data_IF_909959219112
#
_entry.id   IF_909959219112
#
_cell.length_a   1.000
_cell.length_b   1.000
_cell.length_c   1.000
_cell.angle_alpha   90.00
_cell.angle_beta   90.00
_cell.angle_gamma   90.00
#
_symmetry.space_group_name_H-M   'P 1'
#
loop_
_entity.id
_entity.type
_entity.pdbx_description
1 polymer ?
#
# COMPACT_ATOMS: atom_id res chain seq x y z
N UNK A 1 -12.72 -10.01 -10.48
CA UNK A 1 -11.32 -9.79 -8.89
C UNK A 1 -10.16 -9.88 -9.68
N UNK A 2 -9.20 -8.95 -8.88
CA UNK A 2 -7.34 -9.35 -9.28
C UNK A 2 -7.29 -10.91 -8.96
N UNK A 3 -6.39 -11.27 -9.26
CA UNK A 3 -5.96 -11.72 -9.47
C UNK A 3 -4.18 -12.72 -8.85
N UNK A 4 -3.66 -13.06 -8.44
CA UNK A 4 -2.13 -13.58 -8.14
C UNK A 4 -1.36 -12.45 -8.89
N UNK A 5 -1.11 -12.85 -10.01
CA UNK A 5 -0.45 -12.09 -11.06
C UNK A 5 -0.79 -10.44 -11.13
N UNK A 6 -1.79 -10.03 -10.85
CA UNK A 6 -2.31 -8.68 -10.72
C UNK A 6 -1.34 -7.92 -9.41
N UNK A 7 -1.07 -8.75 -8.44
CA UNK A 7 -0.68 -8.81 -7.34
C UNK A 7 0.69 -8.63 -7.47
N UNK A 8 1.82 -9.97 -8.44
CA UNK A 8 3.56 -9.65 -8.60
C UNK A 8 3.16 -8.17 -9.73
N UNK A 9 2.38 -8.17 -10.34
CA UNK A 9 2.77 -7.10 -11.63
C UNK A 9 2.35 -5.52 -10.87
N UNK A 10 1.45 -5.30 -9.93
CA UNK A 10 1.20 -4.74 -8.64
C UNK A 10 2.65 -4.07 -8.05
N UNK A 11 3.33 -5.60 -7.43
CA UNK A 11 4.61 -5.41 -7.11
C UNK A 11 6.19 -4.59 -7.99
N UNK A 12 5.92 -5.03 -9.06
CA UNK A 12 7.11 -4.40 -9.99
C UNK A 12 6.77 -3.21 -10.00
N UNK A 13 5.62 -2.62 -10.13
CA UNK A 13 5.35 -1.30 -10.33
C UNK A 13 5.52 -0.16 -9.18
N UNK A 14 5.72 -1.10 -7.89
CA UNK A 14 6.05 -0.05 -7.14
C UNK A 14 7.70 -0.34 -6.55
N UNK A 15 8.31 -1.09 -7.01
CA UNK A 15 9.91 -1.50 -6.97
C UNK A 15 10.54 -0.12 -7.36
N UNK A 16 11.39 -0.01 -6.38
CA UNK A 16 12.13 1.26 -6.01
C UNK A 16 11.30 2.67 -6.07
N UNK A 17 9.68 2.46 -5.76
CA UNK A 17 8.74 3.68 -5.39
C UNK A 17 8.27 3.48 -4.02
N UNK A 18 7.38 2.12 -3.41
CA UNK A 18 7.48 1.87 -2.19
C UNK A 18 8.53 1.68 -1.71
N UNK A 19 8.21 2.01 -0.27
CA UNK A 19 9.36 1.17 0.70
C UNK A 19 8.97 0.12 1.32
N UNK A 20 10.09 -0.61 1.29
CA UNK A 20 10.03 -1.89 1.97
C UNK A 20 10.00 -1.80 3.80
N UNK A 21 8.53 -2.08 4.00
CA UNK A 21 8.44 -2.22 5.58
C UNK A 21 8.74 -3.38 6.65
N UNK A 22 9.36 -2.58 7.90
CA UNK A 22 9.51 -3.92 8.52
C UNK A 22 8.69 -4.43 9.01
N UNK A 23 8.55 -6.14 9.54
CA UNK A 23 8.18 -6.44 9.95
C UNK A 23 8.37 -6.49 11.55
N UNK A 24 7.50 -5.56 12.41
CA UNK A 24 7.52 -6.06 13.97
C UNK A 24 6.90 -7.15 14.33
N UNK A 25 7.34 -7.45 15.78
CA UNK A 25 6.57 -9.15 16.54
C UNK A 25 6.30 -7.72 17.96
N UNK A 26 5.35 -8.40 18.94
CA UNK A 26 5.06 -7.79 20.22
C UNK A 26 4.91 -9.12 21.28
N UNK A 27 5.95 -8.93 22.28
CA UNK A 27 5.16 -10.41 23.10
C UNK A 27 3.82 -9.98 23.28
N UNK A 28 3.77 -8.94 24.14
CA UNK A 28 2.06 -8.82 24.42
C UNK A 28 1.39 -9.71 23.60
N UNK A 29 1.25 -9.16 22.77
CA UNK A 29 0.23 -9.16 21.88
C UNK A 29 0.49 -11.20 21.24
N UNK A 30 1.28 -11.73 21.06
CA UNK A 30 1.39 -12.99 20.77
C UNK A 30 1.06 -13.72 22.33
N UNK A 31 0.73 -13.13 23.76
CA UNK A 31 0.74 -14.07 24.87
C UNK A 31 -0.56 -13.87 25.49
N UNK A 32 -1.50 -12.57 24.41
CA UNK A 32 -2.68 -12.80 24.64
C UNK A 32 -3.78 -12.94 23.62
N UNK A 33 -3.05 -13.57 22.39
CA UNK A 33 -3.68 -14.05 21.26
C UNK A 33 -3.44 -15.36 20.89
N UNK A 34 -2.17 -16.10 21.73
CA UNK A 34 -2.16 -17.54 21.94
C UNK A 34 -1.31 -17.62 20.31
N UNK A 35 -1.08 -16.66 19.19
CA UNK A 35 -0.26 -16.94 18.05
C UNK A 35 1.11 -15.92 18.16
N UNK A 36 1.68 -16.51 17.12
CA UNK A 36 2.51 -15.36 16.75
C UNK A 36 1.83 -14.40 15.62
N UNK A 37 1.93 -13.11 16.24
CA UNK A 37 1.60 -11.64 15.50
C UNK A 37 2.94 -11.10 14.96
N UNK A 38 2.35 -10.70 13.10
CA UNK A 38 3.44 -10.26 12.49
C UNK A 38 2.80 -8.87 12.42
N UNK A 39 2.95 -7.96 12.37
CA UNK A 39 2.97 -6.24 12.21
C UNK A 39 3.23 -5.69 10.92
N UNK A 40 2.98 -5.62 9.80
CA UNK A 40 3.53 -5.04 9.15
C UNK A 40 3.56 -3.58 8.68
N UNK A 41 4.70 -3.22 9.19
CA UNK A 41 4.12 -1.49 9.78
C UNK A 41 4.45 -0.04 8.48
N UNK A 42 3.03 -0.12 7.99
CA UNK A 42 3.05 0.58 7.14
C UNK A 42 2.59 2.23 7.35
N UNK A 43 2.61 2.35 8.65
CA UNK A 43 2.44 3.79 9.60
C UNK A 43 4.33 4.21 8.73
N UNK A 44 5.02 3.39 8.55
CA UNK A 44 6.48 3.93 8.22
C UNK A 44 6.45 3.57 6.24
N UNK A 45 5.23 3.88 5.97
CA UNK A 45 5.32 4.06 4.08
C UNK A 45 5.13 5.14 3.79
N UNK A 46 5.80 5.87 2.75
CA UNK A 46 5.44 6.88 1.75
C UNK A 46 4.07 7.48 2.42
N UNK A 47 4.04 8.91 3.11
CA UNK A 47 2.89 9.44 3.08
C UNK A 47 1.73 9.28 4.58
N UNK A 48 3.02 8.20 4.99
CA UNK A 48 2.49 7.28 6.81
C UNK A 48 1.48 6.71 6.92
N UNK A 49 1.14 5.94 4.90
CA UNK A 49 0.28 5.01 5.09
C UNK A 49 0.72 4.25 3.78
N UNK A 50 -0.67 2.93 4.33
CA UNK A 50 -0.61 2.16 3.30
C UNK A 50 -1.11 2.10 1.95
N UNK A 51 -1.74 3.71 1.79
CA UNK A 51 -3.39 4.00 0.88
C UNK A 51 -2.12 4.11 -0.43
N UNK A 52 -0.58 5.02 -0.40
CA UNK A 52 0.82 4.93 -1.07
C UNK A 52 0.69 3.45 -2.35
N UNK A 53 0.60 2.50 -2.05
CA UNK A 53 0.70 1.47 -2.65
C UNK A 53 -0.49 1.51 -3.57
N UNK A 54 -1.71 1.57 -3.29
CA UNK A 54 -2.58 1.66 -4.25
C UNK A 54 -2.85 2.42 -5.24
N UNK A 55 -2.74 3.84 -4.66
CA UNK A 55 -2.28 5.27 -5.56
C UNK A 55 -1.53 5.07 -6.30
N UNK A 56 -0.48 4.78 -6.36
CA UNK A 56 0.90 4.35 -6.69
C UNK A 56 1.00 3.92 -8.28
N UNK A 57 0.02 2.54 -7.53
CA UNK A 57 0.07 1.48 -8.14
C UNK A 57 -1.33 1.79 -9.86
N UNK A 58 -2.15 2.21 -9.36
CA UNK A 58 -3.51 3.09 -10.02
C UNK A 58 -2.71 3.80 -10.95
N UNK A 59 -1.97 5.63 -10.92
CA UNK A 59 -2.03 6.24 -11.36
C UNK A 59 -1.00 6.08 -12.52
N UNK A 60 -0.09 5.57 -12.74
CA UNK A 60 0.65 4.94 -14.23
C UNK A 60 -0.44 4.56 -14.82
N UNK A 61 -1.32 3.36 -14.94
CA UNK A 61 -2.49 2.85 -15.56
C UNK A 61 -3.14 4.02 -15.94
N UNK A 62 -3.65 4.90 -15.54
CA UNK A 62 -3.83 6.19 -16.40
C UNK A 62 -3.61 6.55 -18.07
N UNK A 63 -4.23 6.57 -19.17
CA UNK A 63 -3.83 6.43 -20.20
C UNK A 63 -3.56 8.77 -20.15
N UNK A 64 -2.72 9.05 -20.87
CA UNK A 64 -2.20 10.38 -21.88
C UNK A 64 -3.12 11.62 -21.33
N UNK A 65 -4.19 11.09 -21.95
CA UNK A 65 -5.66 12.17 -22.34
C UNK A 65 -6.34 12.37 -20.81
N UNK A 66 -6.34 11.13 -19.68
CA UNK A 66 -7.11 11.37 -18.84
C UNK A 66 -6.15 11.50 -17.86
N UNK A 67 -4.44 11.41 -17.92
CA UNK A 67 -4.03 12.60 -16.66
C UNK A 67 -4.02 14.08 -17.08
N UNK A 68 -3.87 14.85 -18.67
CA UNK A 68 -4.14 15.83 -18.68
C UNK A 68 -5.48 16.65 -18.25
N UNK A 69 -6.51 15.49 -18.39
CA UNK A 69 -7.54 15.97 -17.54
C UNK A 69 -7.60 16.17 -16.13
N UNK A 70 -6.72 15.42 -14.96
CA UNK A 70 -6.55 15.53 -14.02
C UNK A 70 -7.19 14.35 -13.19
N UNK A 71 -6.84 13.71 -12.07
CA UNK A 71 -8.00 13.39 -10.99
C UNK A 71 -8.56 13.93 -10.03
N UNK A 72 -9.64 13.22 -9.61
CA UNK A 72 -9.92 13.84 -8.67
C UNK A 72 -10.27 12.76 -7.28
N UNK A 73 -10.11 12.97 -6.47
CA UNK A 73 -10.03 12.18 -5.24
C UNK A 73 -11.06 12.72 -4.05
N UNK A 74 -11.48 12.23 -3.01
CA UNK A 74 -12.04 11.98 -1.52
C UNK A 74 -11.55 11.18 -0.41
N UNK A 75 -11.33 11.73 0.06
CA UNK A 75 -11.65 11.01 1.42
C UNK A 75 -11.27 11.44 2.97
N UNK A 76 -12.46 10.48 3.88
CA UNK A 76 -12.21 11.17 5.21
C UNK A 76 -11.09 10.83 5.88
N UNK A 77 -9.44 10.38 5.24
CA UNK A 77 -8.49 9.71 5.88
C UNK A 77 -7.72 9.97 5.30
N UNK A 78 -6.84 9.15 5.13
CA UNK A 78 -5.50 8.61 4.52
C UNK A 78 -5.45 8.21 2.93
N UNK A 79 -6.18 8.54 2.27
CA UNK A 79 -6.68 8.27 0.72
C UNK A 79 -6.03 9.67 -0.02
N UNK A 80 -7.09 11.15 0.30
CA UNK A 80 -7.20 11.99 -0.21
C UNK A 80 -5.84 12.85 0.26
#
# INVERSE_FOLDING_TARGET
LPTFDDVIAAGQRLEGHAHRMPILRSATADARLGASVFFKCENFQRMGAFKFRGAFNALPRISAGQRQAGVVTFSSGNHA
#
